data_IF_456852555324
#
_entry.id   IF_456852555324
#
_cell.length_a   1.000
_cell.length_b   1.000
_cell.length_c   1.000
_cell.angle_alpha   90.00
_cell.angle_beta   90.00
_cell.angle_gamma   90.00
#
_symmetry.space_group_name_H-M   'P 1'
#
loop_
_entity.id
_entity.type
_entity.pdbx_description
1 polymer ?
#
# COMPACT_ATOMS: atom_id res chain seq x y z
N UNK A 1 2.60 4.93 0.89
CA UNK A 1 1.49 5.29 0.91
C UNK A 1 1.84 5.95 2.24
N UNK A 2 1.39 7.26 2.87
CA UNK A 2 2.23 7.83 3.93
C UNK A 2 1.34 8.26 5.04
N UNK A 3 -0.20 7.28 5.06
CA UNK A 3 -1.24 7.57 6.01
C UNK A 3 -2.37 8.80 5.99
N UNK A 4 -2.89 8.72 7.08
CA UNK A 4 -3.67 10.93 7.00
C UNK A 4 -3.06 11.51 7.75
N UNK A 5 -3.06 12.92 7.59
CA UNK A 5 -2.42 13.87 8.30
C UNK A 5 -2.61 13.72 9.70
N UNK A 6 -3.52 13.13 10.46
CA UNK A 6 -3.45 12.97 12.02
C UNK A 6 -2.58 12.34 12.62
N UNK A 7 -2.05 11.29 11.36
CA UNK A 7 -0.82 10.25 11.88
C UNK A 7 0.63 10.97 12.69
N UNK A 8 0.34 12.45 12.32
CA UNK A 8 1.70 13.18 12.30
C UNK A 8 3.04 12.83 13.39
N UNK A 9 4.04 12.48 11.93
CA UNK A 9 5.58 12.22 12.75
C UNK A 9 5.55 10.55 13.02
N UNK A 10 4.40 9.82 13.29
CA UNK A 10 5.20 8.85 13.17
C UNK A 10 5.78 7.52 12.30
N UNK A 11 5.30 8.15 10.98
CA UNK A 11 5.98 7.36 9.91
C UNK A 11 7.46 8.18 10.11
N UNK A 12 7.62 9.17 10.31
CA UNK A 12 8.82 10.14 10.01
C UNK A 12 10.10 9.50 10.99
N UNK A 13 9.41 9.48 12.07
CA UNK A 13 9.92 9.21 13.68
C UNK A 13 10.19 7.32 13.17
N UNK A 14 9.27 6.83 12.81
CA UNK A 14 9.54 5.36 12.65
C UNK A 14 11.19 5.19 11.66
N UNK A 15 10.91 5.72 10.04
CA UNK A 15 12.29 5.72 9.26
C UNK A 15 13.91 6.38 10.20
N UNK A 16 13.53 7.36 11.07
CA UNK A 16 14.45 7.99 11.58
C UNK A 16 15.00 6.46 12.43
N UNK A 17 13.80 6.17 13.50
CA UNK A 17 14.82 5.51 14.41
C UNK A 17 15.21 3.84 13.65
N UNK A 18 14.60 3.63 12.28
CA UNK A 18 15.50 2.30 11.50
C UNK A 18 16.59 3.38 10.88
N UNK A 19 17.12 4.64 10.86
CA UNK A 19 18.24 5.26 10.42
C UNK A 19 17.83 5.59 8.97
N UNK A 20 17.44 5.23 8.56
CA UNK A 20 16.92 5.80 7.53
C UNK A 20 16.95 7.51 6.60
N UNK A 21 17.76 7.86 5.89
CA UNK A 21 17.91 8.84 5.35
C UNK A 21 17.72 9.41 3.71
N UNK A 22 17.24 8.33 3.18
CA UNK A 22 17.19 8.46 1.98
C UNK A 22 16.05 7.47 1.26
N UNK A 23 15.25 7.68 0.59
CA UNK A 23 14.04 6.98 -0.14
C UNK A 23 14.07 6.53 -1.45
N UNK A 24 15.06 5.79 -1.60
CA UNK A 24 15.12 5.36 -3.40
C UNK A 24 13.67 5.78 -4.02
N UNK A 25 12.68 4.96 -3.25
CA UNK A 25 11.63 4.68 -4.41
C UNK A 25 10.18 5.67 -3.20
N UNK A 26 9.43 6.69 -3.27
CA UNK A 26 8.35 6.63 -2.35
C UNK A 26 7.39 6.86 -3.28
N UNK A 27 5.96 5.78 -3.04
CA UNK A 27 5.03 5.42 -3.93
C UNK A 27 3.85 5.85 -3.34
N UNK A 28 2.99 6.58 -4.00
CA UNK A 28 1.43 6.79 -3.67
C UNK A 28 0.64 5.68 -4.12
N UNK A 29 -0.12 5.14 -3.41
CA UNK A 29 -0.26 3.60 -3.94
C UNK A 29 -1.99 4.57 -4.80
N UNK A 30 -2.60 5.38 -4.67
CA UNK A 30 -3.51 6.20 -4.79
C UNK A 30 -4.29 7.57 -4.27
N UNK A 31 -4.69 8.38 -4.55
CA UNK A 31 -4.34 10.39 -4.26
C UNK A 31 -5.06 10.70 -2.83
N UNK A 32 -6.00 9.41 -2.34
CA UNK A 32 -6.50 9.64 -1.32
C UNK A 32 -5.81 10.73 0.35
N UNK A 33 -6.04 10.94 0.80
CA UNK A 33 -5.88 11.76 1.94
C UNK A 33 -5.08 10.72 2.81
N UNK A 34 -6.04 9.77 3.20
CA UNK A 34 -5.41 8.62 4.08
C UNK A 34 -4.75 8.23 3.41
N UNK A 35 -4.18 7.68 2.21
CA UNK A 35 -2.87 7.54 1.84
C UNK A 35 -1.77 8.63 1.44
N UNK A 36 -2.02 9.77 0.83
CA UNK A 36 -1.07 10.62 1.01
C UNK A 36 -0.92 11.74 1.98
N UNK A 37 -1.49 11.56 3.57
CA UNK A 37 -1.68 12.43 4.11
C UNK A 37 -0.19 13.17 4.48
N UNK A 38 0.47 12.45 4.56
CA UNK A 38 1.72 13.16 5.44
C UNK A 38 2.92 12.72 4.63
N UNK A 39 2.66 12.84 3.01
CA UNK A 39 3.68 12.70 1.85
C UNK A 39 4.91 13.83 2.01
N UNK A 40 3.97 15.42 2.05
CA UNK A 40 4.45 17.01 1.78
C UNK A 40 5.32 16.55 3.15
N UNK A 41 5.31 15.97 4.57
CA UNK A 41 6.17 15.83 5.31
C UNK A 41 7.40 14.82 5.06
N UNK A 42 7.29 13.61 4.19
CA UNK A 42 8.32 13.06 3.75
C UNK A 42 9.13 13.22 3.25
N UNK A 43 8.73 13.78 2.06
CA UNK A 43 9.23 14.37 1.17
C UNK A 43 10.08 15.80 1.60
N UNK A 44 9.71 16.49 2.36
CA UNK A 44 10.44 17.59 2.74
C UNK A 44 11.70 17.15 3.98
N UNK A 45 11.50 16.31 4.85
CA UNK A 45 12.35 15.76 5.75
C UNK A 45 13.71 14.65 4.91
N UNK A 46 13.27 13.62 3.99
CA UNK A 46 13.66 12.69 3.50
C UNK A 46 14.30 13.31 2.17
N UNK A 47 15.68 12.75 1.73
CA UNK A 47 15.91 12.47 0.20
C UNK A 47 15.26 11.66 -0.81
N UNK A 48 14.42 11.94 -1.41
CA UNK A 48 13.65 10.90 -2.72
C UNK A 48 14.30 11.06 -3.78
N UNK A 49 15.14 10.21 -4.05
CA UNK A 49 14.78 9.76 -5.41
C UNK A 49 14.03 10.02 -6.55
N UNK A 50 12.94 8.85 -6.51
CA UNK A 50 11.93 8.84 -7.12
C UNK A 50 10.64 8.62 -6.84
N UNK A 51 10.46 9.60 -7.27
CA UNK A 51 8.56 10.13 -6.41
C UNK A 51 7.55 8.77 -7.68
N UNK A 52 6.70 7.94 -7.29
CA UNK A 52 5.45 8.13 -8.47
C UNK A 52 4.11 7.40 -7.77
N UNK A 53 3.46 8.23 -8.79
CA UNK A 53 2.12 7.89 -8.25
C UNK A 53 1.28 7.80 -9.75
N UNK A 54 -0.05 7.15 -9.14
CA UNK A 54 -1.25 7.03 -10.79
C UNK A 54 -1.28 7.87 -11.29
N UNK A 55 -2.19 8.29 -12.33
CA UNK A 55 -2.57 9.66 -13.59
C UNK A 55 -3.73 9.00 -13.25
N UNK A 56 -4.55 10.01 -12.65
CA UNK A 56 -6.02 9.73 -12.36
C UNK A 56 -6.31 10.65 -13.78
N UNK A 57 -7.69 10.09 -13.96
CA UNK A 57 -8.47 11.14 -14.72
C UNK A 57 -8.61 12.97 -14.31
N UNK A 58 -8.73 14.08 -15.85
CA UNK A 58 -8.24 15.37 -15.16
C UNK A 58 -9.56 15.58 -13.81
N UNK A 59 -10.85 15.08 -14.36
CA UNK A 59 -11.69 15.33 -13.73
C UNK A 59 -11.96 14.86 -11.96
N UNK A 60 -11.04 14.18 -11.95
CA UNK A 60 -10.99 13.19 -10.66
C UNK A 60 -9.69 13.72 -9.82
N UNK A 61 -8.75 14.95 -10.78
CA UNK A 61 -7.32 15.27 -10.03
C UNK A 61 -8.01 15.99 -8.36
N UNK A 62 -7.52 15.76 -7.56
CA UNK A 62 -7.74 15.95 -6.30
C UNK A 62 -7.47 17.41 -6.28
N UNK A 63 -7.88 18.72 -5.38
CA UNK A 63 -8.00 20.00 -5.22
C UNK A 63 -8.07 19.70 -3.83
N UNK A 64 -7.49 19.26 -2.70
CA UNK A 64 -7.38 18.76 -1.14
C UNK A 64 -6.14 19.93 -1.23
N UNK A 65 -6.49 20.45 -0.19
CA UNK A 65 -5.15 20.96 0.53
C UNK A 65 -3.91 20.20 0.66
N UNK A 66 -4.10 18.48 0.95
CA UNK A 66 -3.15 17.70 0.97
C UNK A 66 -2.86 17.46 0.31
N UNK A 67 -3.33 17.40 -1.21
CA UNK A 67 -2.72 16.96 -2.39
C UNK A 67 -1.68 18.19 -2.96
N UNK A 68 -2.20 19.56 -2.34
CA UNK A 68 -1.76 20.66 -3.11
C UNK A 68 -0.67 20.98 -2.42
N UNK A 69 -0.42 20.74 -1.00
CA UNK A 69 0.87 20.51 -0.08
C UNK A 69 2.01 19.51 -1.09
N UNK A 70 1.71 18.19 -1.24
CA UNK A 70 2.21 17.22 -1.67
C UNK A 70 2.88 17.87 -2.87
N UNK A 71 2.06 18.31 -3.41
CA UNK A 71 2.76 18.99 -4.68
C UNK A 71 3.88 19.62 -5.22
N UNK A 72 3.10 20.89 -4.04
CA UNK A 72 4.20 21.70 -3.20
C UNK A 72 5.49 21.55 -3.15
N UNK A 73 5.76 20.04 -2.72
CA UNK A 73 7.19 19.89 -1.93
C UNK A 73 7.81 19.26 -2.72
N UNK A 74 7.07 18.68 -3.50
CA UNK A 74 7.67 18.06 -4.86
C UNK A 74 8.26 18.91 -5.63
N UNK A 75 7.63 19.94 -5.50
CA UNK A 75 7.77 21.20 -6.71
C UNK A 75 9.41 21.52 -5.92
N UNK A 76 9.34 21.98 -4.79
CA UNK A 76 10.37 22.67 -4.06
C UNK A 76 11.68 21.54 -4.13
N UNK A 77 11.62 20.42 -3.78
CA UNK A 77 12.73 19.46 -4.04
C UNK A 77 13.16 19.15 -5.49
N UNK A 78 12.34 19.81 -6.20
CA UNK A 78 12.84 19.44 -8.09
C UNK A 78 12.61 18.06 -8.24
N UNK A 79 11.66 16.89 -7.76
CA UNK A 79 11.17 15.67 -8.04
C UNK A 79 10.45 16.19 -9.22
N UNK A 80 10.74 14.85 -9.65
CA UNK A 80 9.69 14.77 -11.01
C UNK A 80 8.30 13.47 -10.68
N UNK A 81 7.28 13.50 -10.76
CA UNK A 81 6.32 12.82 -10.73
C UNK A 81 6.33 11.73 -12.15
N UNK A 82 6.48 10.39 -11.65
CA UNK A 82 6.71 9.32 -12.28
C UNK A 82 5.54 9.00 -12.40
N UNK A 83 5.06 8.42 -13.70
CA UNK A 83 3.22 7.88 -13.93
C UNK A 83 3.86 6.50 -13.40
N UNK A 84 2.86 6.35 -12.44
CA UNK A 84 2.76 4.76 -12.21
C UNK A 84 2.28 3.84 -13.70
N UNK A 85 3.11 3.03 -13.60
CA UNK A 85 2.52 1.97 -14.74
C UNK A 85 3.52 0.49 -14.58
N UNK A 86 2.97 -0.23 -15.29
CA UNK A 86 3.11 -1.69 -15.31
C UNK A 86 4.88 -1.61 -15.23
N UNK A 87 5.95 -1.94 -14.52
CA UNK A 87 7.16 -1.85 -14.82
C UNK A 87 7.69 -2.59 -13.38
N UNK A 88 8.93 -3.21 -13.70
CA UNK A 88 9.68 -3.78 -12.57
C UNK A 88 11.52 -2.93 -12.69
N UNK A 89 11.99 -3.33 -11.42
CA UNK A 89 13.35 -2.75 -10.73
C UNK A 89 13.62 -3.42 -9.97
N UNK A 90 14.87 -3.38 -9.44
CA UNK A 90 15.64 -4.00 -8.17
C UNK A 90 15.73 -2.89 -7.02
N UNK A 91 15.82 -3.23 -6.02
CA UNK A 91 15.85 -2.68 -5.02
C UNK A 91 16.64 -3.29 -3.68
N UNK A 92 18.05 -3.00 -3.73
CA UNK A 92 18.84 -4.05 -2.87
C UNK A 92 18.74 -5.32 -3.81
N UNK A 93 18.50 -6.62 -2.99
CA UNK A 93 18.06 -7.80 -3.60
C UNK A 93 16.51 -8.35 -3.82
N UNK A 94 15.94 -7.20 -3.81
CA UNK A 94 14.52 -7.29 -3.70
C UNK A 94 13.94 -7.12 -5.20
N UNK A 95 13.44 -7.77 -5.66
CA UNK A 95 12.73 -7.33 -7.22
C UNK A 95 11.12 -6.69 -6.77
N UNK A 96 11.40 -5.57 -7.20
CA UNK A 96 9.61 -4.88 -7.39
C UNK A 96 8.87 -4.48 -8.43
N UNK A 97 7.74 -5.08 -8.62
CA UNK A 97 6.67 -5.42 -9.72
C UNK A 97 5.60 -4.02 -9.14
N UNK A 98 5.59 -3.31 -10.35
CA UNK A 98 4.19 -2.36 -10.10
C UNK A 98 3.17 -2.85 -11.24
N UNK A 99 1.63 -3.09 -10.91
CA UNK A 99 0.34 -3.36 -11.53
C UNK A 99 -0.35 -2.43 -11.28
N UNK A 100 -0.92 -1.83 -12.97
CA UNK A 100 -1.73 -0.93 -12.01
C UNK A 100 -3.12 -1.15 -13.32
N UNK A 101 -4.37 -0.74 -13.03
CA UNK A 101 -5.12 -1.04 -13.73
C UNK A 101 -5.70 -0.80 -15.66
N UNK A 102 -5.80 -1.25 -16.52
CA UNK A 102 -6.20 -0.75 -17.75
C UNK A 102 -7.13 -0.16 -18.14
N UNK A 103 -8.18 0.16 -17.29
CA UNK A 103 -8.89 0.90 -17.36
C UNK A 103 -8.81 2.34 -16.64
N UNK A 104 -10.06 3.00 -17.03
CA UNK A 104 -10.27 4.35 -16.25
C UNK A 104 -11.75 3.84 -15.41
N UNK A 105 -11.50 4.44 -14.39
CA UNK A 105 -12.65 4.17 -12.92
C UNK A 105 -13.01 5.49 -12.73
N UNK A 106 -14.70 5.65 -11.99
CA UNK A 106 -15.21 6.65 -11.38
C UNK A 106 -14.60 6.71 -10.31
N UNK A 107 -14.32 6.18 -9.37
CA UNK A 107 -13.76 5.91 -8.18
C UNK A 107 -12.32 5.79 -8.33
N UNK A 108 -11.07 6.60 -7.59
CA UNK A 108 -9.93 6.88 -7.00
C UNK A 108 -9.20 5.74 -6.36
N UNK A 109 -10.41 4.94 -5.28
CA UNK A 109 -9.68 3.64 -5.51
C UNK A 109 -9.25 2.40 -6.31
N UNK A 110 -10.27 2.46 -7.49
CA UNK A 110 -9.80 1.97 -8.63
C UNK A 110 -8.52 2.18 -9.07
N UNK A 111 -7.70 3.43 -8.63
CA UNK A 111 -6.17 3.64 -9.35
C UNK A 111 -5.40 3.16 -8.97
N UNK A 112 -5.25 2.34 -7.86
CA UNK A 112 -4.49 2.00 -7.00
C UNK A 112 -3.60 1.15 -7.42
N UNK A 113 -2.18 1.76 -7.43
CA UNK A 113 -1.06 0.64 -7.83
C UNK A 113 -0.79 -0.31 -6.99
N UNK A 114 -1.21 -1.37 -7.02
CA UNK A 114 -0.34 -2.85 -6.30
C UNK A 114 1.39 -3.15 -6.67
N UNK A 115 1.92 -2.89 -5.26
CA UNK A 115 3.42 -3.46 -5.36
C UNK A 115 3.84 -4.77 -4.87
N UNK A 116 4.43 -5.27 -5.69
CA UNK A 116 5.08 -6.59 -5.46
C UNK A 116 5.78 -6.40 -5.10
N UNK A 117 6.59 -7.33 -3.98
CA UNK A 117 8.18 -6.88 -3.42
C UNK A 117 8.38 -8.70 -3.24
N UNK A 118 9.40 -8.68 -4.01
CA UNK A 118 10.00 -10.37 -3.38
C UNK A 118 11.41 -10.22 -3.15
N UNK A 119 11.62 -10.79 -2.06
CA UNK A 119 13.41 -11.35 -1.48
C UNK A 119 13.40 -12.11 -1.37
N UNK A 120 14.04 -13.28 -2.55
CA UNK A 120 14.36 -14.84 -2.97
C UNK A 120 12.88 -15.44 -2.56
N UNK A 121 12.69 -16.15 -1.62
CA UNK A 121 11.49 -17.25 -1.33
C UNK A 121 10.41 -15.98 -0.93
N UNK A 122 10.68 -15.08 -0.35
CA UNK A 122 9.48 -14.32 0.21
C UNK A 122 8.92 -13.40 -0.84
N UNK A 123 7.46 -12.42 -0.59
CA UNK A 123 7.09 -12.28 -1.26
C UNK A 123 5.86 -11.17 -0.97
N UNK A 124 5.24 -9.66 -1.06
CA UNK A 124 4.95 -9.28 -0.65
C UNK A 124 4.01 -8.47 -1.16
N UNK A 125 2.74 -8.64 -1.05
CA UNK A 125 1.87 -7.77 -1.89
C UNK A 125 0.98 -6.46 -1.40
N UNK A 126 1.02 -5.35 -2.10
CA UNK A 126 0.29 -4.04 -0.67
C UNK A 126 -0.50 -3.66 -2.26
N UNK A 127 -2.01 -3.46 -1.81
CA UNK A 127 -2.78 -3.46 -3.13
C UNK A 127 -3.15 -1.85 -2.98
N UNK A 128 -3.05 -1.12 -2.22
CA UNK A 128 -3.12 0.30 -2.07
C UNK A 128 -5.16 0.14 -1.02
N UNK A 129 -5.86 0.76 -1.90
CA UNK A 129 -7.26 0.64 -1.70
C UNK A 129 -7.82 0.23 -2.86
N UNK A 130 -7.15 -0.67 -3.56
CA UNK A 130 -8.04 -1.59 -4.97
C UNK A 130 -8.75 -2.59 -4.52
N UNK A 131 -10.20 -2.30 -5.40
CA UNK A 131 -11.43 -2.82 -5.09
C UNK A 131 -11.59 -4.22 -6.14
N UNK A 132 -12.64 -4.67 -6.11
CA UNK A 132 -13.07 -6.16 -6.77
C UNK A 132 -13.01 -5.85 -8.06
N UNK A 133 -13.54 -4.59 -8.44
CA UNK A 133 -13.62 -3.95 -9.89
C UNK A 133 -12.16 -4.32 -10.67
N UNK A 134 -11.30 -2.91 -10.14
CA UNK A 134 -9.54 -3.21 -10.22
C UNK A 134 -8.97 -4.69 -9.98
N UNK A 135 -9.14 -5.35 -9.14
CA UNK A 135 -8.98 -6.91 -8.81
C UNK A 135 -9.06 -7.59 -10.41
N UNK A 136 -9.97 -7.36 -10.64
CA UNK A 136 -10.48 -8.04 -12.03
C UNK A 136 -9.68 -7.62 -13.37
N UNK A 137 -9.77 -6.28 -13.11
CA UNK A 137 -8.65 -5.82 -14.42
C UNK A 137 -7.30 -6.52 -13.87
N UNK A 138 -6.43 -6.35 -12.91
CA UNK A 138 -5.65 -6.67 -13.07
C UNK A 138 -5.11 -8.30 -13.17
N UNK A 139 -6.04 -8.97 -12.64
CA UNK A 139 -5.93 -10.71 -12.69
C UNK A 139 -5.92 -10.93 -14.47
N UNK A 140 -7.44 -10.12 -15.09
CA UNK A 140 -7.41 -10.01 -16.44
C UNK A 140 -6.43 -9.68 -17.63
N UNK A 141 -5.14 -9.06 -17.06
CA UNK A 141 -3.62 -8.57 -17.26
C UNK A 141 -2.57 -9.98 -17.59
N UNK A 142 -2.94 -10.87 -16.66
CA UNK A 142 -2.57 -12.17 -16.58
C UNK A 142 -1.31 -12.12 -15.69
N UNK A 143 -1.18 -10.84 -14.92
CA UNK A 143 0.34 -10.83 -13.95
C UNK A 143 0.08 -11.84 -12.46
N UNK A 144 1.19 -12.45 -12.22
CA UNK A 144 1.41 -13.32 -11.12
C UNK A 144 1.26 -12.33 -10.08
N UNK A 145 0.06 -12.44 -9.15
CA UNK A 145 -0.20 -11.64 -8.08
C UNK A 145 0.23 -12.47 -6.81
N UNK A 146 0.49 -13.69 -6.89
CA UNK A 146 0.49 -14.26 -5.67
C UNK A 146 1.68 -13.82 -4.85
N UNK A 147 1.64 -13.89 -3.42
CA UNK A 147 2.54 -13.36 -2.51
C UNK A 147 1.98 -14.05 -0.51
N UNK A 148 3.14 -14.39 -0.53
CA UNK A 148 3.27 -14.67 1.16
C UNK A 148 2.56 -13.61 1.93
N UNK A 149 2.86 -12.43 1.82
CA UNK A 149 2.10 -11.47 2.49
C UNK A 149 1.09 -10.56 1.76
N UNK A 150 -0.25 -10.71 2.22
CA UNK A 150 -1.33 -9.56 1.29
C UNK A 150 -0.89 -8.37 2.49
N UNK A 151 -1.07 -7.71 2.24
CA UNK A 151 -1.60 -5.99 2.72
C UNK A 151 -3.22 -5.83 2.00
N UNK A 152 -4.29 -6.78 2.64
CA UNK A 152 -5.49 -6.30 1.98
C UNK A 152 -5.88 -4.67 1.29
N UNK A 153 -6.98 -4.85 0.31
CA UNK A 153 -7.36 -3.62 -0.18
C UNK A 153 -8.25 -3.22 0.74
N UNK A 154 -8.51 -1.78 0.54
CA UNK A 154 -9.36 -0.90 1.05
C UNK A 154 -9.69 -0.39 2.77
N UNK A 155 -8.26 -1.08 3.23
CA UNK A 155 -8.57 -1.13 5.04
C UNK A 155 -9.55 -2.29 5.70
N UNK A 156 -9.67 -3.54 4.67
CA UNK A 156 -10.73 -4.23 5.08
C UNK A 156 -12.22 -4.02 4.43
N UNK A 157 -11.92 -3.40 3.59
CA UNK A 157 -13.64 -2.97 3.08
C UNK A 157 -14.44 -4.22 2.59
N UNK A 158 -15.95 -4.36 2.68
CA UNK A 158 -16.37 -5.34 2.17
C UNK A 158 -16.27 -5.41 0.24
N UNK A 159 -16.37 -3.95 0.02
CA UNK A 159 -15.66 -4.05 -1.60
C UNK A 159 -14.24 -4.58 -2.33
N UNK A 160 -13.31 -4.84 -1.56
CA UNK A 160 -11.88 -5.44 -1.74
C UNK A 160 -11.74 -6.91 -1.10
N UNK A 161 -10.50 -7.59 -1.52
CA UNK A 161 -10.45 -8.96 -1.41
C UNK A 161 -11.20 -9.77 -1.69
N UNK A 162 -11.63 -9.77 -3.20
CA UNK A 162 -12.35 -10.73 -3.74
C UNK A 162 -11.71 -12.19 -3.89
N UNK A 163 -12.68 -13.43 -3.82
CA UNK A 163 -12.61 -15.01 -4.06
C UNK A 163 -11.74 -14.93 -5.12
N UNK A 164 -11.98 -14.31 -6.37
CA UNK A 164 -10.99 -14.95 -7.19
C UNK A 164 -9.51 -13.89 -7.19
N UNK A 165 -9.58 -12.52 -6.87
CA UNK A 165 -8.04 -12.31 -6.25
C UNK A 165 -7.54 -13.10 -5.38
N UNK A 166 -8.02 -13.24 -4.14
CA UNK A 166 -7.45 -14.26 -2.85
C UNK A 166 -6.76 -15.65 -3.60
N UNK A 167 -7.36 -16.10 -4.34
CA UNK A 167 -7.44 -17.27 -4.66
C UNK A 167 -6.19 -17.67 -6.37
N UNK A 168 -5.70 -16.41 -6.63
CA UNK A 168 -4.63 -15.94 -7.05
C UNK A 168 -3.41 -15.60 -6.36
N UNK A 169 -3.50 -14.90 -5.11
CA UNK A 169 -2.39 -14.18 -4.19
C UNK A 169 -2.32 -15.50 -3.29
N UNK A 170 -3.25 -16.35 -3.07
CA UNK A 170 -2.90 -17.30 -2.13
C UNK A 170 -1.91 -17.09 -0.96
N UNK A 171 -2.52 -16.09 0.01
CA UNK A 171 -1.01 -15.36 1.26
C UNK A 171 -1.31 -16.11 2.52
N UNK A 172 -0.03 -16.35 2.68
CA UNK A 172 0.38 -17.05 4.03
C UNK A 172 -0.24 -16.23 5.34
N UNK A 173 -0.07 -15.09 4.80
CA UNK A 173 0.08 -13.72 6.19
C UNK A 173 -1.24 -12.65 5.25
N UNK A 174 -2.08 -11.88 6.13
CA UNK A 174 -3.10 -11.12 5.28
C UNK A 174 -2.86 -10.12 6.72
N UNK A 175 -2.82 -8.50 6.31
CA UNK A 175 -2.63 -7.65 7.12
C UNK A 175 -4.07 -6.42 6.73
N UNK A 176 -4.57 -6.30 7.44
CA UNK A 176 -5.74 -5.09 7.30
C UNK A 176 -5.10 -3.76 8.58
N UNK A 177 -4.82 -2.96 7.76
CA UNK A 177 -4.52 -1.22 7.89
C UNK A 177 -5.83 -0.51 8.19
N UNK A 178 -6.30 -0.32 9.42
CA UNK A 178 -7.20 0.66 9.73
C UNK A 178 -6.89 1.26 11.47
N UNK A 179 -7.69 2.35 11.23
CA UNK A 179 -7.63 2.90 12.70
C UNK A 179 -8.93 2.25 13.48
N UNK A 180 -8.63 2.04 14.94
CA UNK A 180 -9.43 1.84 15.56
C UNK A 180 -10.98 3.32 15.68
N UNK A 181 -12.04 2.36 15.55
CA UNK A 181 -13.44 3.06 15.85
C UNK A 181 -13.59 4.28 14.66
N UNK A 182 -12.53 3.48 13.35
CA UNK A 182 -12.85 4.21 12.05
C UNK A 182 -14.38 4.82 11.58
N UNK A 183 -15.00 5.84 11.29
CA UNK A 183 -15.98 6.03 10.81
C UNK A 183 -16.62 5.25 9.62
N UNK A 184 -15.19 4.22 9.42
CA UNK A 184 -15.95 3.25 8.37
C UNK A 184 -16.52 2.30 8.53
N UNK A 185 -16.29 1.56 9.93
CA UNK A 185 -16.93 0.30 10.25
C UNK A 185 -15.78 -0.36 9.60
N UNK A 186 -14.51 -0.29 9.46
CA UNK A 186 -13.53 -0.99 8.66
C UNK A 186 -12.91 -1.84 9.84
N UNK A 187 -12.03 -3.09 9.60
CA UNK A 187 -12.41 -3.98 8.46
C UNK A 187 -13.97 -4.31 8.97
N UNK A 188 -14.99 -4.92 7.03
CA UNK A 188 -16.48 -5.13 7.66
C UNK A 188 -15.54 -6.57 7.62
N UNK A 189 -17.26 -7.54 8.75
CA UNK A 189 -17.01 -8.09 9.84
C UNK A 189 -16.48 -9.86 8.42
N UNK A 190 -17.55 -9.62 6.96
CA UNK A 190 -16.97 -10.37 5.31
C UNK A 190 -15.73 -10.57 5.35
N UNK A 191 -15.45 -9.10 5.13
CA UNK A 191 -13.68 -9.42 4.66
C UNK A 191 -13.36 -10.23 5.45
N UNK A 192 -13.05 -10.02 7.32
CA UNK A 192 -12.31 -10.80 8.03
C UNK A 192 -12.59 -11.94 8.09
N UNK A 193 -13.59 -12.65 8.04
CA UNK A 193 -14.12 -14.21 7.69
C UNK A 193 -13.74 -14.63 6.54
N UNK A 194 -13.92 -13.97 5.30
CA UNK A 194 -12.91 -14.36 3.74
C UNK A 194 -11.67 -13.94 3.83
N UNK A 195 -11.09 -13.44 4.21
CA UNK A 195 -8.95 -13.46 4.44
C UNK A 195 -9.21 -14.51 5.52
N UNK A 196 -9.94 -14.88 6.68
CA UNK A 196 -9.32 -15.93 7.40
C UNK A 196 -9.91 -17.53 7.00
N UNK A 197 -10.08 -17.27 5.72
CA UNK A 197 -10.31 -18.71 4.83
C UNK A 197 -9.39 -19.08 3.81
N UNK A 198 -8.39 -17.73 3.58
CA UNK A 198 -7.28 -17.77 2.75
C UNK A 198 -6.01 -17.70 3.19
N UNK A 199 -5.93 -16.93 4.37
CA UNK A 199 -4.73 -16.66 5.24
C UNK A 199 -4.81 -17.69 6.32
N UNK A 200 -2.90 -18.36 6.89
CA UNK A 200 -3.35 -18.84 8.02
C UNK A 200 -3.10 -18.10 8.83
N UNK A 201 -2.41 -16.61 9.23
CA UNK A 201 -2.76 -15.36 9.98
C UNK A 201 -3.08 -14.52 9.28
N UNK A 202 -3.76 -13.21 10.13
CA UNK A 202 -4.78 -12.49 10.18
C UNK A 202 -4.26 -11.64 10.77
N UNK A 203 -3.52 -10.34 10.81
CA UNK A 203 -3.44 -9.28 11.52
C UNK A 203 -4.11 -7.87 10.81
N UNK A 204 -4.36 -7.14 12.33
CA UNK A 204 -5.39 -5.84 12.00
C UNK A 204 -4.88 -4.47 12.95
N UNK A 205 -4.43 -3.82 12.58
CA UNK A 205 -3.22 -2.80 13.43
C UNK A 205 -4.05 -1.87 14.23
N UNK A 206 -5.56 -2.03 14.25
CA UNK A 206 -6.64 -1.62 15.20
C UNK A 206 -6.56 -2.61 16.23
N UNK A 207 -6.12 -3.17 15.90
CA UNK A 207 -5.99 -4.41 17.67
C UNK A 207 -4.46 -4.93 17.74
N UNK A 208 -3.43 -4.49 16.93
CA UNK A 208 -2.12 -5.00 17.58
C UNK A 208 -1.12 -4.01 17.16
N UNK A 209 -1.64 -3.04 16.91
CA UNK A 209 -0.67 -1.94 16.62
C UNK A 209 0.22 -2.37 15.23
N UNK A 210 1.49 -1.72 15.30
CA UNK A 210 2.50 -1.75 14.46
C UNK A 210 2.95 -3.16 14.10
N UNK A 211 2.95 -3.53 12.84
CA UNK A 211 3.29 -4.86 12.33
C UNK A 211 4.21 -4.65 11.82
N UNK A 212 5.20 -5.58 11.87
CA UNK A 212 6.70 -5.38 10.95
C UNK A 212 6.75 -6.71 10.52
N UNK A 213 7.63 -7.21 9.05
CA UNK A 213 7.20 -7.93 8.98
C UNK A 213 8.85 -7.65 7.98
N UNK A 214 10.26 -8.96 8.42
CA UNK A 214 11.55 -8.99 8.43
C UNK A 214 11.58 -10.29 7.74
N UNK A 215 12.50 -9.68 6.39
CA UNK A 215 12.98 -10.76 5.23
C UNK A 215 14.59 -10.95 4.94
N UNK A 216 14.86 -11.92 5.13
CA UNK A 216 16.44 -12.45 4.58
C UNK A 216 16.60 -12.82 3.06
N UNK A 217 15.60 -13.21 2.08
CA UNK A 217 15.62 -13.90 2.04
C UNK A 217 15.14 -15.58 1.56
N UNK A 218 15.30 -16.38 2.64
CA UNK A 218 14.92 -17.59 2.85
C UNK A 218 13.75 -17.76 4.30
N UNK A 219 14.34 -16.90 5.04
CA UNK A 219 13.17 -16.55 6.21
C UNK A 219 12.36 -15.72 6.58
N UNK A 220 11.31 -15.40 6.61
CA UNK A 220 10.29 -14.41 6.71
C UNK A 220 9.93 -14.54 8.33
N UNK A 221 10.16 -13.97 9.55
CA UNK A 221 9.19 -13.28 10.61
C UNK A 221 8.37 -12.07 10.55
N UNK A 222 7.66 -12.45 11.44
CA UNK A 222 6.55 -11.47 11.78
C UNK A 222 6.89 -10.66 13.49
N UNK A 223 6.51 -9.59 13.67
CA UNK A 223 6.41 -9.07 15.08
C UNK A 223 5.31 -7.65 15.30
N UNK A 224 4.09 -7.48 15.81
CA UNK A 224 3.46 -7.05 16.36
C UNK A 224 3.61 -6.11 17.77
N UNK A 225 3.71 -4.91 17.70
CA UNK A 225 3.64 -4.25 18.44
C UNK A 225 2.69 -4.36 20.03
N UNK A 226 1.95 -4.93 19.59
CA UNK A 226 1.06 -5.62 21.26
C UNK A 226 0.43 -7.21 21.43
N UNK A 227 1.78 -8.11 20.75
CA UNK A 227 1.48 -9.38 20.76
C UNK A 227 0.68 -10.00 19.82
N UNK A 228 0.89 -10.90 19.04
CA UNK A 228 -0.21 -12.04 18.73
C UNK A 228 -1.65 -11.88 19.53
N UNK A 229 -2.66 -12.03 19.25
CA UNK A 229 -3.81 -12.34 19.93
C UNK A 229 -4.79 -13.25 19.40
#
# INVERSE_FOLDING_TARGET
DSGDKDDSNKIEKYLEKQGVTELKYLIATHPHADHIGEMSEIIDQFQVDKFIMPKVKADMTPTTTIYEKMLKSIKAKGLKITQAEPMEFELGSCKVKLFTPKKDYDDLNNYSTLVKITDGENSFLITGDCETTEEKDILSQGYDVSAKVLKAGHHGSSTSSGVDFLNKVMPRYAVISCGKGNKYGHPHEETVTRLKKYASHLYVTADVGTIVFSSDGEGLSVSAEKGEK
#
